data_IF_142298231228
#
_entry.id   IF_142298231228
#
_cell.length_a   1.000
_cell.length_b   1.000
_cell.length_c   1.000
_cell.angle_alpha   90.00
_cell.angle_beta   90.00
_cell.angle_gamma   90.00
#
_symmetry.space_group_name_H-M   'P 1'
#
loop_
_entity.id
_entity.type
_entity.pdbx_description
1 polymer ?
#
# COMPACT_ATOMS: atom_id res chain seq x y z
N UNK A 1 -22.17 0.25 -6.45
CA UNK A 1 -21.14 0.68 -6.07
C UNK A 1 -20.63 0.13 -4.22
N UNK A 2 -19.33 0.02 -4.42
CA UNK A 2 -18.44 -0.08 -2.79
C UNK A 2 -19.80 0.24 -1.07
N UNK A 3 -20.47 -0.65 -0.88
CA UNK A 3 -21.08 -0.01 0.41
C UNK A 3 -20.42 0.94 1.51
N UNK A 4 -21.36 1.77 1.95
CA UNK A 4 -20.80 2.73 3.06
C UNK A 4 -19.72 1.84 3.69
N UNK A 5 -20.83 1.20 4.73
CA UNK A 5 -19.56 -0.02 5.76
C UNK A 5 -18.80 -0.47 5.09
N UNK A 6 -18.11 -1.33 4.04
CA UNK A 6 -17.25 -1.87 3.39
C UNK A 6 -15.95 -0.78 3.56
N UNK A 7 -16.36 0.55 2.93
CA UNK A 7 -15.50 1.71 2.76
C UNK A 7 -15.04 1.59 4.52
N UNK A 8 -15.50 1.85 5.51
CA UNK A 8 -15.55 2.18 7.13
C UNK A 8 -15.15 1.45 7.43
N UNK A 9 -15.28 -0.21 7.49
CA UNK A 9 -14.35 -1.59 7.65
C UNK A 9 -12.60 -1.22 6.93
N UNK A 10 -12.53 -0.84 5.74
CA UNK A 10 -11.73 -0.57 5.17
C UNK A 10 -10.53 0.22 5.79
N UNK A 11 -10.89 1.47 6.09
CA UNK A 11 -10.20 2.91 6.87
C UNK A 11 -10.08 2.75 8.13
N UNK A 12 -11.24 2.22 9.01
CA UNK A 12 -10.67 2.03 10.11
C UNK A 12 -10.14 0.99 10.63
N UNK A 13 -8.83 1.30 11.23
CA UNK A 13 -7.71 0.57 11.66
C UNK A 13 -8.00 -0.75 12.20
N UNK A 14 -9.06 -0.24 13.30
CA UNK A 14 -9.62 -1.22 14.18
C UNK A 14 -10.55 -2.50 13.38
N UNK A 15 -11.29 -1.86 12.93
CA UNK A 15 -12.45 -2.75 11.77
C UNK A 15 -11.26 -3.47 10.95
N UNK A 16 -10.72 -2.88 10.58
CA UNK A 16 -9.61 -3.38 9.16
C UNK A 16 -8.77 -4.64 9.90
N UNK A 17 -8.03 -4.45 10.72
CA UNK A 17 -7.48 -5.44 11.87
C UNK A 17 -8.30 -6.23 12.16
N UNK A 18 -9.53 -6.44 12.61
CA UNK A 18 -10.25 -7.18 12.86
C UNK A 18 -10.60 -8.26 11.80
N UNK A 19 -11.19 -7.47 10.51
CA UNK A 19 -11.49 -8.60 9.76
C UNK A 19 -9.90 -9.08 8.50
N UNK A 20 -9.03 -8.52 8.73
CA UNK A 20 -7.98 -9.46 8.55
C UNK A 20 -7.55 -10.52 9.05
N UNK A 21 -7.72 -10.53 10.66
CA UNK A 21 -7.47 -11.54 11.33
C UNK A 21 -8.27 -12.21 11.39
N UNK A 22 -9.74 -12.45 11.48
CA UNK A 22 -10.39 -13.56 11.06
C UNK A 22 -10.87 -14.19 10.02
N UNK A 23 -9.76 -13.50 8.71
CA UNK A 23 -9.61 -14.11 7.42
C UNK A 23 -7.98 -14.68 7.74
N UNK A 24 -7.29 -14.74 8.69
CA UNK A 24 -6.29 -15.40 8.72
C UNK A 24 -5.05 -14.89 7.81
N UNK A 25 -5.07 -13.53 7.66
CA UNK A 25 -4.10 -12.45 7.44
C UNK A 25 -3.60 -11.92 7.69
N UNK A 26 -1.73 -11.61 7.84
CA UNK A 26 -1.43 -11.06 8.75
C UNK A 26 -1.43 -9.43 8.41
N UNK A 27 -1.78 -8.93 9.74
CA UNK A 27 -1.74 -7.36 9.99
C UNK A 27 -0.27 -6.62 10.98
N UNK A 28 0.32 -6.00 10.79
CA UNK A 28 1.61 -5.63 11.55
C UNK A 28 1.09 -5.43 13.33
N UNK A 29 1.80 -6.17 13.79
CA UNK A 29 1.52 -5.87 15.62
C UNK A 29 1.82 -5.11 15.98
N UNK A 30 0.69 -4.28 16.67
CA UNK A 30 0.58 -3.04 17.23
C UNK A 30 -0.34 -2.79 18.34
N UNK A 31 0.43 -2.00 19.04
CA UNK A 31 -0.63 -1.54 20.34
C UNK A 31 -0.20 -0.36 20.76
N UNK A 32 -1.60 0.22 21.42
CA UNK A 32 -1.67 1.32 21.50
C UNK A 32 -0.64 1.56 22.77
N UNK A 33 -0.36 2.67 23.54
CA UNK A 33 0.42 2.66 24.72
C UNK A 33 0.15 4.16 25.09
N UNK A 34 -0.51 4.35 26.43
CA UNK A 34 -0.53 5.63 27.39
C UNK A 34 0.48 6.54 28.38
N UNK A 35 1.14 5.60 28.24
CA UNK A 35 2.57 5.35 29.62
C UNK A 35 3.79 5.18 28.88
N UNK A 36 5.00 5.60 29.26
CA UNK A 36 6.48 4.96 29.31
C UNK A 36 6.01 3.57 29.20
N UNK A 37 5.52 3.20 30.63
CA UNK A 37 5.98 1.78 30.82
C UNK A 37 4.68 1.09 30.02
N UNK A 38 3.73 1.55 29.55
CA UNK A 38 2.58 0.56 28.59
C UNK A 38 3.79 0.12 26.76
N UNK A 39 3.96 1.46 27.06
CA UNK A 39 5.04 1.50 24.99
C UNK A 39 6.02 0.70 25.73
N UNK A 40 7.04 0.40 26.66
CA UNK A 40 7.81 -0.48 26.53
C UNK A 40 7.51 -1.79 27.22
N UNK A 41 5.92 -2.26 27.68
CA UNK A 41 5.71 -3.17 27.32
C UNK A 41 5.51 -4.09 25.87
N UNK A 42 4.44 -2.79 25.29
CA UNK A 42 4.35 -2.95 23.78
C UNK A 42 5.52 -3.02 22.89
N UNK A 43 6.75 -2.42 23.62
CA UNK A 43 7.47 -2.92 22.40
C UNK A 43 8.47 -4.15 22.78
N UNK A 44 8.71 -4.79 24.12
CA UNK A 44 8.96 -6.11 24.65
C UNK A 44 7.87 -7.10 23.93
N UNK A 45 6.77 -7.19 23.68
CA UNK A 45 5.86 -7.99 23.00
C UNK A 45 5.78 -8.31 21.57
N UNK A 46 6.02 -6.82 20.90
CA UNK A 46 6.41 -6.65 19.47
C UNK A 46 7.54 -7.18 19.13
N UNK A 47 9.07 -6.69 20.21
CA UNK A 47 10.19 -7.18 19.27
C UNK A 47 10.79 -6.08 18.65
N UNK A 48 11.70 -5.49 18.94
CA UNK A 48 12.60 -4.88 18.15
C UNK A 48 13.08 -5.16 16.88
N UNK A 49 13.27 -4.33 15.80
CA UNK A 49 13.44 -2.80 15.79
C UNK A 49 11.21 -2.50 15.98
N UNK A 50 10.91 -1.12 16.77
CA UNK A 50 9.92 -0.92 16.34
C UNK A 50 9.28 0.44 16.21
N UNK A 51 8.35 1.17 15.37
CA UNK A 51 7.84 1.99 15.08
C UNK A 51 7.12 2.64 15.87
N UNK A 52 7.26 4.22 16.18
CA UNK A 52 6.05 4.78 17.17
C UNK A 52 5.54 6.14 16.61
N UNK A 53 4.10 6.21 16.54
CA UNK A 53 2.95 6.77 16.16
C UNK A 53 1.96 7.55 16.70
N UNK A 54 2.40 9.07 17.50
CA UNK A 54 2.17 9.82 18.15
C UNK A 54 0.19 9.79 17.26
N UNK A 55 -0.52 9.68 17.92
CA UNK A 55 -1.84 9.64 17.72
C UNK A 55 -2.26 11.50 17.56
N UNK A 56 -3.25 11.57 16.51
CA UNK A 56 -3.68 12.66 15.82
C UNK A 56 -2.60 13.62 15.83
N UNK A 57 -1.09 13.11 15.30
CA UNK A 57 -0.28 14.65 14.44
C UNK A 57 -0.22 14.43 13.36
N UNK A 58 0.24 15.37 12.88
CA UNK A 58 -0.19 15.91 11.29
C UNK A 58 1.23 15.07 10.76
N UNK A 59 1.70 14.56 9.76
CA UNK A 59 3.00 14.35 8.79
C UNK A 59 3.36 13.74 9.48
N UNK A 60 3.44 12.91 10.85
CA UNK A 60 4.30 11.52 11.01
C UNK A 60 5.23 12.56 12.35
N UNK A 61 4.55 13.93 12.73
CA UNK A 61 5.89 14.88 14.10
C UNK A 61 5.61 13.42 15.15
N UNK A 62 6.52 14.20 15.29
CA UNK A 62 7.19 13.21 16.78
C UNK A 62 7.22 11.54 16.62
N UNK A 63 6.94 10.87 15.52
CA UNK A 63 7.25 9.62 15.37
C UNK A 63 8.61 9.56 15.24
N UNK A 64 9.05 8.28 15.10
CA UNK A 64 10.11 7.56 14.57
C UNK A 64 10.25 5.92 14.49
N UNK A 65 11.92 5.72 14.39
CA UNK A 65 11.88 4.51 14.77
C UNK A 65 12.74 4.31 15.79
N UNK A 66 12.93 3.04 16.69
CA UNK A 66 13.69 2.54 17.98
C UNK A 66 14.24 1.11 17.31
N UNK A 67 15.26 1.22 17.34
CA UNK A 67 16.65 -0.27 17.21
C UNK A 67 16.41 -1.26 18.76
N UNK A 68 16.32 -0.19 19.66
CA UNK A 68 16.51 -0.84 20.86
C UNK A 68 15.28 0.00 22.50
N UNK A 69 15.56 -0.63 23.43
CA UNK A 69 14.94 0.01 23.90
C UNK A 69 15.48 1.30 24.40
N UNK A 70 16.50 1.88 24.55
CA UNK A 70 17.39 3.69 24.45
C UNK A 70 16.24 4.18 23.86
N UNK A 71 16.90 3.94 22.62
CA UNK A 71 15.83 5.10 21.36
C UNK A 71 14.53 5.12 21.47
N UNK A 72 13.89 4.00 22.01
CA UNK A 72 12.40 3.87 22.28
C UNK A 72 11.95 4.87 23.37
N UNK A 73 12.98 4.78 24.66
CA UNK A 73 12.30 6.15 25.56
C UNK A 73 12.74 7.64 24.75
N UNK A 74 13.28 7.44 24.29
CA UNK A 74 13.60 9.36 23.68
C UNK A 74 12.70 9.50 22.73
N UNK A 75 12.28 8.69 21.91
CA UNK A 75 11.40 8.88 21.15
C UNK A 75 9.69 8.80 21.65
N UNK A 76 9.16 7.96 23.30
CA UNK A 76 8.03 7.75 23.72
C UNK A 76 7.58 8.52 24.39
N UNK A 77 8.76 9.66 24.82
CA UNK A 77 9.09 10.60 25.65
C UNK A 77 8.19 11.84 24.88
N UNK A 78 9.03 12.22 23.48
CA UNK A 78 8.36 13.06 22.87
C UNK A 78 7.12 12.84 22.06
N UNK A 79 6.47 11.81 21.79
CA UNK A 79 5.77 11.14 21.20
C UNK A 79 4.53 11.59 22.20
N UNK A 80 4.61 11.15 23.61
CA UNK A 80 3.71 11.30 24.41
C UNK A 80 3.50 12.47 24.08
N UNK A 81 4.10 13.18 24.34
CA UNK A 81 3.74 15.28 24.71
C UNK A 81 2.99 16.02 23.41
N UNK A 82 3.51 15.34 22.07
CA UNK A 82 3.11 15.48 21.03
C UNK A 82 1.67 15.09 20.28
N UNK A 83 1.23 13.85 21.34
CA UNK A 83 -0.06 13.64 20.73
C UNK A 83 -0.85 14.21 21.50
N UNK A 84 -2.07 15.14 21.27
CA UNK A 84 -3.00 15.78 21.90
C UNK A 84 -4.01 15.22 22.68
N UNK A 85 -3.76 13.10 22.91
CA UNK A 85 -4.62 12.59 23.13
C UNK A 85 -4.02 11.84 24.32
N UNK A 86 -2.30 12.31 24.12
CA UNK A 86 -1.28 11.34 24.51
C UNK A 86 -1.45 9.96 24.92
N UNK A 87 -1.61 8.89 23.65
CA UNK A 87 -1.55 8.17 23.16
C UNK A 87 -0.13 7.85 21.78
N UNK A 88 0.53 6.73 21.78
CA UNK A 88 1.42 6.21 20.72
C UNK A 88 0.83 5.24 20.70
N UNK A 89 0.77 4.76 19.32
CA UNK A 89 0.93 3.98 18.70
C UNK A 89 2.36 2.75 18.66
N UNK A 90 2.98 1.73 18.96
CA UNK A 90 3.78 1.02 19.18
C UNK A 90 3.74 -0.19 17.74
N UNK A 91 4.19 0.17 16.95
CA UNK A 91 4.18 -1.13 15.59
C UNK A 91 5.52 -1.73 15.06
N UNK A 92 5.33 -2.92 15.03
CA UNK A 92 6.55 -3.85 14.42
C UNK A 92 7.07 -3.12 13.32
N UNK A 93 8.56 -2.57 13.22
CA UNK A 93 9.00 -2.12 12.45
C UNK A 93 9.28 -3.31 10.83
N UNK A 94 9.04 -2.72 9.73
CA UNK A 94 9.03 -3.56 8.30
C UNK A 94 10.25 -2.85 7.43
N UNK A 95 10.73 -1.98 8.62
CA UNK A 95 12.23 -1.07 7.29
C UNK A 95 12.67 -2.15 6.19
N UNK A 96 13.14 -1.88 5.67
CA UNK A 96 13.97 -2.86 4.52
C UNK A 96 12.59 -3.76 3.69
N UNK A 97 11.52 -4.09 4.47
CA UNK A 97 10.39 -4.90 3.81
C UNK A 97 10.17 -4.07 1.95
N UNK A 98 10.49 -5.37 1.39
CA UNK A 98 9.63 -4.78 -0.31
C UNK A 98 7.93 -4.38 -0.47
N UNK A 99 7.66 -3.00 -1.05
CA UNK A 99 6.23 -2.60 -0.90
C UNK A 99 5.64 -2.99 -2.19
N UNK A 100 4.66 -3.75 -2.22
CA UNK A 100 4.33 -4.75 -3.52
C UNK A 100 2.37 -4.04 -3.21
N UNK A 101 2.06 -4.17 -4.02
CA UNK A 101 0.64 -3.59 -4.47
C UNK A 101 -0.42 -3.71 -5.52
N UNK A 102 -1.36 -4.50 -5.22
CA UNK A 102 -2.22 -4.81 -6.19
C UNK A 102 -3.46 -4.48 -6.61
N UNK A 103 -3.39 -3.97 -7.84
CA UNK A 103 -5.03 -3.42 -8.40
C UNK A 103 -5.80 -4.48 -9.04
N UNK A 104 -6.27 -4.45 -8.02
CA UNK A 104 -7.50 -5.75 -8.07
C UNK A 104 -9.43 -4.72 -8.47
N UNK A 105 -9.96 -5.76 -8.87
CA UNK A 105 -11.37 -5.37 -9.32
C UNK A 105 -12.09 -6.41 -8.86
N UNK A 106 -13.82 -6.18 -8.16
CA UNK A 106 -14.76 -7.30 -8.05
C UNK A 106 -16.16 -6.61 -8.45
N UNK A 107 -17.00 -7.29 -8.69
CA UNK A 107 -18.72 -6.92 -9.14
C UNK A 107 -19.50 -7.66 -8.46
N UNK A 108 -20.76 -7.37 -8.04
CA UNK A 108 -22.15 -7.75 -7.32
C UNK A 108 -21.93 -9.11 -7.22
N UNK A 109 -21.66 -10.18 -9.00
CA UNK A 109 -21.67 -11.14 -8.51
C UNK A 109 -20.41 -12.00 -7.93
N UNK A 110 -19.85 -11.44 -7.32
CA UNK A 110 -18.62 -12.05 -6.64
C UNK A 110 -17.44 -12.72 -7.48
N UNK A 111 -17.27 -11.72 -9.00
CA UNK A 111 -16.16 -12.45 -10.03
C UNK A 111 -15.33 -11.22 -9.84
N UNK A 112 -13.94 -11.79 -9.56
CA UNK A 112 -12.76 -11.17 -8.90
C UNK A 112 -11.83 -10.77 -9.79
N UNK A 113 -11.12 -9.96 -10.23
CA UNK A 113 -9.33 -10.14 -10.84
C UNK A 113 -8.83 -9.14 -10.28
N UNK A 114 -7.29 -9.61 -11.04
CA UNK A 114 -6.17 -8.84 -10.09
C UNK A 114 -5.81 -8.00 -11.67
N UNK A 115 -5.85 -6.99 -11.68
CA UNK A 115 -5.67 -6.23 -13.37
C UNK A 115 -4.03 -6.24 -13.54
N UNK A 116 -3.43 -5.60 -12.48
CA UNK A 116 -1.77 -5.87 -12.16
C UNK A 116 -1.30 -6.00 -11.00
N UNK A 117 0.32 -6.26 -10.37
CA UNK A 117 0.63 -5.79 -9.33
C UNK A 117 1.70 -4.86 -9.63
N UNK A 118 2.62 -3.97 -8.86
CA UNK A 118 3.11 -3.24 -8.76
C UNK A 118 4.22 -3.29 -7.76
N UNK A 119 5.36 -3.02 -7.96
CA UNK A 119 6.48 -2.80 -6.83
C UNK A 119 7.32 -1.60 -6.54
N UNK A 120 8.02 -0.95 -5.65
CA UNK A 120 8.28 -0.08 -5.20
C UNK A 120 9.54 -0.06 -4.67
N UNK A 121 10.83 0.23 -5.74
CA UNK A 121 11.99 0.36 -5.73
C UNK A 121 12.13 0.67 -4.61
N UNK A 122 12.07 1.83 -4.09
CA UNK A 122 11.55 1.88 -2.48
C UNK A 122 11.67 1.44 -1.18
N UNK A 123 12.12 1.24 -0.02
CA UNK A 123 11.89 0.31 0.61
C UNK A 123 10.60 0.90 1.15
N UNK A 124 9.60 -0.23 2.05
CA UNK A 124 8.46 0.48 2.65
C UNK A 124 8.90 1.56 3.81
N UNK A 125 8.32 2.63 3.84
CA UNK A 125 8.52 3.98 4.92
C UNK A 125 8.94 4.95 3.84
N UNK A 126 8.82 4.69 2.38
CA UNK A 126 8.84 6.01 1.49
C UNK A 126 7.43 5.94 1.01
N UNK A 127 6.92 7.33 0.99
CA UNK A 127 5.22 7.72 0.06
C UNK A 127 5.26 6.89 -1.41
N UNK A 128 4.01 6.34 -1.48
CA UNK A 128 4.43 5.54 -2.78
C UNK A 128 4.54 6.53 -3.94
N UNK A 129 3.85 7.81 -3.70
CA UNK A 129 3.84 9.16 -4.33
C UNK A 129 5.42 9.49 -5.43
N UNK A 130 6.67 9.16 -4.30
CA UNK A 130 7.74 9.78 -4.08
C UNK A 130 8.66 8.22 -4.52
N UNK A 131 8.28 7.18 -4.61
CA UNK A 131 9.06 6.24 -5.12
C UNK A 131 8.93 5.80 -6.78
N UNK A 132 10.20 5.23 -7.74
CA UNK A 132 10.49 4.66 -8.33
C UNK A 132 9.34 3.45 -8.11
N UNK A 133 8.61 2.89 -9.01
CA UNK A 133 7.16 1.89 -9.24
C UNK A 133 7.33 1.16 -10.59
N UNK A 134 7.47 0.05 -10.62
CA UNK A 134 7.44 -1.04 -11.81
C UNK A 134 6.54 -1.89 -11.98
N UNK A 135 5.58 -1.94 -13.11
CA UNK A 135 4.74 -2.57 -12.94
C UNK A 135 5.06 -3.35 -14.55
N UNK A 136 5.18 -5.29 -14.31
CA UNK A 136 4.81 -5.83 -13.49
C UNK A 136 5.94 -5.76 -12.64
N UNK A 137 5.13 -6.33 -11.12
CA UNK A 137 6.94 -7.01 -10.44
C UNK A 137 8.42 -7.56 -11.03
N UNK A 138 9.41 -7.24 -10.41
CA UNK A 138 10.16 -7.87 -11.19
C UNK A 138 11.07 -8.93 -10.49
N UNK A 139 11.15 -8.25 -9.01
CA UNK A 139 11.87 -9.45 -7.90
C UNK A 139 10.78 -10.35 -7.02
N UNK A 140 9.69 -10.96 -7.85
CA UNK A 140 8.80 -11.71 -7.06
C UNK A 140 9.00 -12.80 -7.28
N UNK A 141 9.24 -14.18 -7.14
CA UNK A 141 9.04 -15.34 -7.58
C UNK A 141 7.57 -15.58 -7.56
N UNK A 142 7.29 -16.62 -8.71
CA UNK A 142 5.96 -17.16 -8.52
C UNK A 142 4.93 -17.14 -7.44
N UNK A 143 5.71 -17.86 -6.98
CA UNK A 143 4.97 -18.47 -5.19
C UNK A 143 4.47 -16.98 -4.59
N UNK A 144 5.42 -16.09 -4.61
CA UNK A 144 5.28 -14.82 -3.66
C UNK A 144 3.75 -13.68 -4.43
N UNK A 145 4.52 -13.69 -5.63
CA UNK A 145 3.21 -13.25 -6.95
C UNK A 145 1.66 -14.17 -6.33
N UNK A 146 1.38 -15.45 -6.23
CA UNK A 146 0.07 -15.83 -6.11
C UNK A 146 -0.12 -15.90 -4.90
N UNK A 147 1.05 -15.94 -3.82
CA UNK A 147 0.45 -15.80 -2.35
C UNK A 147 -0.23 -14.22 -2.08
N UNK A 148 0.38 -12.83 -2.65
CA UNK A 148 -0.19 -12.01 -2.28
C UNK A 148 -1.23 -12.07 -3.15
N UNK A 149 -1.56 -12.02 -4.47
CA UNK A 149 -2.69 -12.17 -5.65
C UNK A 149 -4.05 -12.62 -4.28
N UNK A 150 -3.52 -13.96 -4.06
CA UNK A 150 -4.70 -14.70 -3.24
C UNK A 150 -5.44 -14.20 -2.04
N UNK A 151 -4.24 -13.15 -1.46
CA UNK A 151 -4.53 -12.53 -0.30
C UNK A 151 -5.50 -11.62 -0.76
N UNK A 152 -4.78 -10.56 -1.56
CA UNK A 152 -5.78 -9.43 -2.21
C UNK A 152 -7.23 -9.97 -3.06
N UNK A 153 -7.35 -10.80 -3.45
CA UNK A 153 -8.86 -11.25 -3.85
C UNK A 153 -9.44 -12.01 -2.72
N UNK A 154 -8.80 -12.26 -1.74
CA UNK A 154 -9.34 -12.45 -0.56
C UNK A 154 -9.91 -11.36 0.75
N UNK A 155 -8.80 -10.44 0.34
CA UNK A 155 -9.57 -9.20 1.33
C UNK A 155 -10.81 -8.38 0.40
N UNK A 156 -10.72 -8.23 -0.63
CA UNK A 156 -11.48 -7.53 -1.50
C UNK A 156 -13.14 -8.19 -1.65
N UNK A 157 -13.23 -9.59 -1.51
CA UNK A 157 -14.24 -10.54 -1.35
C UNK A 157 -14.93 -10.18 -0.03
N UNK A 158 -14.08 -10.34 1.42
CA UNK A 158 -14.75 -10.68 2.69
C UNK A 158 -15.04 -8.66 2.36
N UNK A 159 -14.61 -7.57 2.51
CA UNK A 159 -14.92 -5.97 2.13
C UNK A 159 -16.10 -5.61 1.27
N UNK A 160 -16.69 -7.38 0.51
CA UNK A 160 -17.49 -7.03 -0.46
C UNK A 160 -17.35 -5.61 -1.69
N UNK A 161 -16.67 -5.13 -1.75
CA UNK A 161 -15.87 -4.61 -2.74
C UNK A 161 -16.70 -4.46 -3.99
N UNK A 162 -17.34 -3.69 -4.89
CA UNK A 162 -18.05 -3.26 -5.96
C UNK A 162 -17.31 -1.85 -6.86
N UNK A 163 -16.41 -2.57 -7.78
CA UNK A 163 -15.49 -1.41 -8.42
C UNK A 163 -13.85 -2.02 -8.14
N UNK A 164 -13.37 -0.73 -8.52
CA UNK A 164 -11.92 -0.72 -8.20
C UNK A 164 -10.93 -0.58 -6.85
N UNK A 165 -9.89 -1.41 -6.16
CA UNK A 165 -9.23 -1.39 -5.07
C UNK A 165 -7.75 -1.62 -5.29
N UNK A 166 -7.65 -0.90 -4.36
CA UNK A 166 -5.72 -0.99 -4.28
C UNK A 166 -5.69 -1.63 -2.77
N UNK A 167 -4.93 -2.78 -2.93
CA UNK A 167 -3.84 -3.18 -1.14
C UNK A 167 -2.89 -3.62 -1.94
N UNK A 168 -2.41 -2.69 -0.54
CA UNK A 168 -0.51 -2.97 -0.39
C UNK A 168 -0.09 -3.60 0.61
N UNK A 169 0.94 -4.32 0.52
CA UNK A 169 1.64 -5.50 1.00
C UNK A 169 2.98 -4.87 1.20
N UNK A 170 3.56 -5.23 2.88
CA UNK A 170 4.80 -5.41 2.98
C UNK A 170 5.04 -6.76 2.67
N UNK A 171 6.31 -6.96 2.15
CA UNK A 171 6.87 -8.17 2.09
C UNK A 171 8.56 -8.63 2.05
N UNK A 172 8.69 -9.45 3.21
CA UNK A 172 9.86 -9.57 4.11
C UNK A 172 10.68 -10.15 2.51
N UNK A 173 11.88 -9.39 2.10
CA UNK A 173 12.67 -10.09 1.25
C UNK A 173 13.72 -11.46 0.92
N UNK A 174 14.02 -11.72 2.54
CA UNK A 174 14.43 -13.10 2.78
C UNK A 174 13.37 -14.21 3.16
N UNK A 175 12.09 -14.07 3.08
CA UNK A 175 10.97 -14.71 3.55
C UNK A 175 10.06 -14.99 2.82
N UNK A 176 8.76 -15.46 3.37
CA UNK A 176 7.53 -15.36 2.72
C UNK A 176 6.71 -14.91 3.48
N UNK A 177 7.26 -14.27 4.23
CA UNK A 177 6.50 -13.34 5.58
C UNK A 177 6.08 -11.85 4.95
N UNK A 178 4.73 -11.66 5.06
CA UNK A 178 4.13 -10.46 4.38
C UNK A 178 3.13 -9.74 5.39
N UNK A 179 2.81 -8.44 5.30
CA UNK A 179 2.12 -8.19 5.95
C UNK A 179 0.88 -6.99 5.20
N UNK A 180 -0.19 -6.84 5.69
CA UNK A 180 -0.66 -6.01 4.71
C UNK A 180 -0.72 -4.84 5.64
N UNK A 181 -0.68 -3.62 4.85
CA UNK A 181 -0.69 -2.51 5.12
C UNK A 181 -1.58 -1.39 4.65
N UNK A 182 -2.41 -1.69 4.00
CA UNK A 182 -3.77 -0.42 3.64
C UNK A 182 -3.82 -1.42 2.30
N UNK A 183 -5.77 -0.80 2.56
CA UNK A 183 -6.34 -0.97 1.81
C UNK A 183 -7.47 -0.04 1.19
N UNK A 184 -7.16 0.60 -0.18
CA UNK A 184 -8.35 1.85 -0.46
C UNK A 184 -9.11 1.33 -1.44
N UNK A 185 -10.70 0.81 -0.96
CA UNK A 185 -11.73 0.91 -1.34
C UNK A 185 -12.24 1.40 -2.61
N UNK A 186 -11.10 2.21 -3.26
CA UNK A 186 -11.68 2.84 -4.51
C UNK A 186 -10.67 3.11 -5.25
N UNK A 187 -10.95 3.74 -6.46
CA UNK A 187 -10.30 4.15 -7.31
C UNK A 187 -8.74 5.02 -6.90
N UNK A 188 -7.59 4.86 -7.06
CA UNK A 188 -6.61 5.43 -6.52
C UNK A 188 -5.84 6.14 -7.28
N UNK A 189 -4.85 6.72 -7.38
CA UNK A 189 -3.26 7.44 -8.03
C UNK A 189 -2.51 6.09 -8.89
N UNK A 190 -2.41 5.31 -7.94
CA UNK A 190 -1.88 4.21 -8.42
C UNK A 190 -2.91 3.44 -9.37
N UNK A 191 -4.35 3.29 -9.31
CA UNK A 191 -5.12 2.65 -10.13
C UNK A 191 -4.80 3.98 -11.28
N UNK A 192 -4.64 4.89 -11.82
CA UNK A 192 -4.48 5.64 -12.96
C UNK A 192 -2.58 5.07 -13.59
N UNK A 193 -2.07 4.80 -12.81
CA UNK A 193 -0.82 4.27 -13.09
C UNK A 193 -0.69 2.60 -13.41
N UNK A 194 -2.03 2.09 -12.84
CA UNK A 194 -2.21 0.92 -13.32
C UNK A 194 -2.71 0.33 -14.59
N UNK A 195 -4.13 1.74 -14.86
CA UNK A 195 -4.55 1.65 -16.03
C UNK A 195 -3.76 1.71 -17.57
N UNK A 196 -2.72 3.16 -17.27
CA UNK A 196 -2.02 3.02 -18.13
C UNK A 196 -1.22 1.95 -18.96
N UNK A 197 -0.09 1.41 -17.33
CA UNK A 197 0.63 0.79 -17.76
C UNK A 197 -0.15 -1.13 -18.25
N UNK A 198 -1.32 -1.33 -17.92
CA UNK A 198 -2.29 -2.96 -18.23
C UNK A 198 -2.79 -2.32 -19.42
N UNK A 199 -3.05 -1.74 -19.97
CA UNK A 199 -4.30 -0.71 -21.12
C UNK A 199 -5.80 -1.33 -20.20
N UNK A 200 -5.70 -1.53 -19.19
CA UNK A 200 -6.94 -1.94 -18.80
C UNK A 200 -7.79 -0.75 -18.00
N UNK A 201 -8.97 -0.28 -18.42
CA UNK A 201 -9.36 1.15 -18.60
C UNK A 201 -10.39 1.08 -16.86
N UNK A 202 -9.60 0.68 -15.58
CA UNK A 202 -10.32 0.59 -14.44
C UNK A 202 -11.19 1.92 -14.06
N UNK A 203 -10.60 3.14 -13.95
CA UNK A 203 -11.84 3.88 -13.59
C UNK A 203 -13.42 3.66 -14.61
N UNK A 204 -13.11 3.84 -15.95
CA UNK A 204 -14.53 3.08 -16.65
C UNK A 204 -15.07 2.38 -15.80
N UNK A 205 -14.46 0.98 -16.10
CA UNK A 205 -14.67 -0.36 -15.40
C UNK A 205 -15.57 -0.03 -14.17
N UNK A 206 -14.93 0.90 -13.29
CA UNK A 206 -15.47 0.94 -11.68
C UNK A 206 -16.66 1.71 -11.99
N UNK A 207 -17.08 2.66 -12.89
CA UNK A 207 -17.89 3.57 -12.97
C UNK A 207 -19.28 2.39 -13.58
N UNK A 208 -18.99 1.58 -14.29
CA UNK A 208 -20.26 0.52 -15.02
C UNK A 208 -20.12 -0.25 -13.90
N UNK A 209 -19.57 -0.88 -12.70
CA UNK A 209 -20.09 -1.62 -11.55
C UNK A 209 -20.81 -0.56 -10.73
N UNK A 210 -20.57 0.31 -10.47
CA UNK A 210 -21.36 1.39 -9.67
C UNK A 210 -22.59 1.20 -10.33
N UNK A 211 -23.36 1.31 -11.55
CA UNK A 211 -24.62 1.26 -11.88
C UNK A 211 -24.63 -0.27 -12.06
N UNK A 212 -24.35 -1.23 -11.50
CA UNK A 212 -24.56 -2.63 -11.20
C UNK A 212 -24.82 -3.42 -12.55
N UNK A 213 -23.56 -3.23 -13.89
CA UNK A 213 -23.03 -4.26 -14.47
C UNK A 213 -22.02 -4.75 -13.69
N UNK A 214 -21.89 -6.44 -14.35
CA UNK A 214 -20.85 -7.31 -14.06
C UNK A 214 -19.57 -7.40 -14.90
N UNK A 215 -18.39 -7.58 -14.93
CA UNK A 215 -17.24 -7.89 -15.31
C UNK A 215 -17.30 -8.41 -16.45
N UNK A 216 -18.12 -9.82 -16.42
CA UNK A 216 -18.30 -10.43 -17.96
C UNK A 216 -19.14 -9.57 -18.79
N UNK A 217 -20.51 -9.18 -18.79
CA UNK A 217 -21.11 -8.04 -19.03
C UNK A 217 -20.19 -6.70 -19.84
N UNK A 218 -18.99 -6.43 -19.12
CA UNK A 218 -18.82 -4.54 -19.86
C UNK A 218 -17.68 -5.25 -20.95
N UNK A 219 -17.72 -5.22 -22.22
CA UNK A 219 -16.87 -5.17 -23.26
C UNK A 219 -15.87 -4.21 -22.98
N UNK A 220 -14.35 -4.51 -22.75
CA UNK A 220 -13.37 -3.68 -23.67
C UNK A 220 -12.90 -3.97 -25.03
N UNK A 221 -11.72 -3.23 -25.39
CA UNK A 221 -11.64 -3.70 -27.11
C UNK A 221 -11.63 -5.26 -28.13
N UNK A 222 -10.89 -5.91 -26.82
CA UNK A 222 -10.83 -7.11 -27.52
C UNK A 222 -10.78 -8.26 -26.80
N UNK A 223 -11.42 -7.99 -25.03
CA UNK A 223 -12.03 -9.23 -24.25
C UNK A 223 -12.97 -8.58 -23.67
N UNK A 224 -13.71 -9.32 -22.63
CA UNK A 224 -14.63 -8.81 -21.48
C UNK A 224 -13.51 -8.51 -20.01
N UNK A 225 -14.39 -7.21 -19.61
CA UNK A 225 -13.53 -6.72 -18.62
C UNK A 225 -13.36 -7.71 -17.26
N UNK A 226 -14.07 -8.87 -17.50
CA UNK A 226 -13.30 -10.13 -16.47
C UNK A 226 -12.29 -11.00 -17.07
N UNK A 227 -11.64 -10.61 -17.25
CA UNK A 227 -10.45 -11.24 -18.14
C UNK A 227 -9.27 -10.18 -17.64
N UNK A 228 -8.07 -11.06 -16.66
CA UNK A 228 -6.69 -10.29 -15.94
C UNK A 228 -5.98 -10.32 -17.72
N UNK A 229 -5.40 -9.04 -16.95
CA UNK A 229 -4.26 -8.66 -18.29
C UNK A 229 -3.33 -9.24 -17.71
N UNK A 230 -2.42 -9.53 -19.21
CA UNK A 230 -0.63 -10.09 -19.43
C UNK A 230 0.03 -9.21 -20.07
N UNK A 231 0.88 -8.80 -19.08
CA UNK A 231 1.72 -8.04 -19.51
C UNK A 231 3.04 -8.61 -20.04
N UNK A 232 3.62 -8.33 -21.26
CA UNK A 232 4.77 -8.78 -21.65
C UNK A 232 5.80 -7.90 -22.24
N UNK A 233 5.88 -6.27 -21.07
CA UNK A 233 6.59 -5.24 -21.27
C UNK A 233 6.68 -4.95 -19.62
N UNK A 234 7.46 -4.00 -19.54
CA UNK A 234 7.91 -3.53 -18.23
C UNK A 234 7.65 -1.80 -18.33
N UNK A 235 6.78 -1.39 -17.57
CA UNK A 235 6.79 0.16 -17.05
C UNK A 235 6.84 0.55 -16.12
N UNK A 236 7.93 1.86 -15.94
CA UNK A 236 8.79 2.11 -14.72
C UNK A 236 7.97 3.48 -14.63
N UNK A 237 7.57 3.80 -13.49
CA UNK A 237 7.15 5.54 -12.96
C UNK A 237 8.37 6.05 -12.50
N UNK A 238 8.40 7.39 -12.62
CA UNK A 238 9.54 8.07 -11.95
C UNK A 238 9.11 9.24 -11.81
N UNK A 239 9.28 9.92 -10.52
CA UNK A 239 8.63 10.94 -9.67
C UNK A 239 9.40 11.91 -9.85
N UNK A 240 8.93 13.07 -10.07
CA UNK A 240 9.69 14.84 -10.31
C UNK A 240 9.55 15.12 -9.01
N UNK A 241 10.87 15.29 -8.34
CA UNK A 241 10.87 16.46 -7.09
C UNK A 241 11.24 17.68 -7.77
N UNK A 242 10.24 18.76 -7.00
CA UNK A 242 10.54 20.70 -7.41
C UNK A 242 11.75 20.78 -6.36
N UNK A 243 12.23 20.08 -6.00
CA UNK A 243 13.73 21.10 -5.02
C UNK A 243 15.04 21.40 -5.56
N UNK A 244 14.65 21.53 -6.88
CA UNK A 244 15.53 22.59 -8.01
C UNK A 244 14.42 24.00 -7.68
N UNK A 245 13.40 24.21 -7.24
CA UNK A 245 12.02 25.45 -6.81
C UNK A 245 12.56 25.84 -5.41
N UNK A 246 12.50 24.84 -4.40
CA UNK A 246 12.57 24.88 -3.37
C UNK A 246 14.17 24.50 -2.34
N UNK A 247 14.82 25.34 -2.47
CA UNK A 247 16.17 25.38 -1.72
C UNK A 247 16.44 24.79 -0.16
N UNK A 248 15.25 25.39 0.62
CA UNK A 248 15.62 25.40 1.92
C UNK A 248 14.55 24.51 2.43
N UNK A 249 13.89 23.20 0.91
CA UNK A 249 13.05 21.86 1.21
C UNK A 249 13.87 20.78 2.06
N UNK A 250 13.41 20.19 2.88
CA UNK A 250 14.29 18.77 3.02
C UNK A 250 14.09 17.66 2.20
N UNK A 251 15.16 17.32 1.40
CA UNK A 251 14.91 16.54 0.36
C UNK A 251 15.10 15.13 0.46
N UNK A 252 14.88 14.63 1.56
CA UNK A 252 15.24 13.12 2.59
C UNK A 252 13.37 12.96 1.84
N UNK A 253 13.79 11.55 1.57
CA UNK A 253 12.57 11.18 1.29
C UNK A 253 11.89 10.32 2.41
N UNK A 254 11.02 10.52 2.84
CA UNK A 254 10.11 9.47 3.79
C UNK A 254 8.31 9.20 3.82
N UNK A 255 7.70 9.37 4.91
CA UNK A 255 6.43 8.88 4.25
C UNK A 255 5.30 10.34 3.86
N UNK A 256 6.03 11.24 4.30
CA UNK A 256 5.11 12.47 3.22
C UNK A 256 5.33 12.60 2.09
N UNK A 257 4.70 12.87 1.05
CA UNK A 257 5.44 13.28 -0.46
C UNK A 257 5.16 14.06 -0.73
N UNK A 258 6.23 13.96 -1.75
CA UNK A 258 7.13 15.43 -2.00
C UNK A 258 7.34 15.71 -3.63
N UNK A 259 6.95 14.58 -3.91
CA UNK A 259 6.68 14.67 -5.90
C UNK A 259 5.71 15.32 -5.97
N UNK A 260 5.96 16.24 -7.24
CA UNK A 260 4.79 16.58 -7.86
C UNK A 260 4.30 16.64 -9.37
N UNK A 261 4.80 15.90 -10.09
CA UNK A 261 4.85 14.94 -11.00
C UNK A 261 5.37 13.73 -11.24
N UNK A 262 5.26 13.32 -12.41
CA UNK A 262 5.57 11.69 -12.77
C UNK A 262 6.03 11.58 -14.16
N UNK A 263 6.71 10.90 -14.54
CA UNK A 263 6.98 10.45 -15.92
C UNK A 263 6.71 8.89 -15.62
N UNK A 264 6.16 8.21 -16.58
CA UNK A 264 5.98 7.06 -17.48
C UNK A 264 6.54 6.19 -18.35
N UNK A 265 6.94 5.35 -18.43
CA UNK A 265 8.66 4.81 -19.55
C UNK A 265 7.73 3.56 -19.76
N UNK A 266 8.33 2.99 -21.16
CA UNK A 266 7.26 1.23 -21.18
C UNK A 266 9.16 0.95 -21.76
N UNK A 267 9.33 -0.23 -21.49
CA UNK A 267 10.53 -1.09 -22.18
C UNK A 267 10.56 -2.47 -22.55
N UNK A 268 11.07 -3.20 -22.53
CA UNK A 268 11.02 -4.86 -22.69
C UNK A 268 11.64 -5.65 -21.63
N UNK A 269 12.92 -4.99 -20.94
CA UNK A 269 13.26 -4.88 -19.80
C UNK A 269 12.47 -3.82 -19.31
N UNK A 270 13.13 -4.29 -17.53
CA UNK A 270 13.56 -3.28 -16.74
C UNK A 270 14.46 -2.22 -16.49
N UNK A 271 16.05 -2.35 -16.99
CA UNK A 271 16.89 -1.65 -17.34
C UNK A 271 16.09 -0.60 -18.29
N UNK A 272 15.73 -1.49 -19.69
CA UNK A 272 15.15 -0.49 -20.45
C UNK A 272 14.37 0.96 -20.52
N UNK A 273 13.31 0.37 -19.86
CA UNK A 273 12.06 1.31 -19.08
C UNK A 273 12.69 2.37 -18.26
N UNK A 274 13.37 2.33 -17.18
CA UNK A 274 14.23 2.37 -16.81
C UNK A 274 14.80 3.85 -16.40
N UNK A 275 15.83 3.84 -17.90
CA UNK A 275 16.71 4.33 -18.69
C UNK A 275 15.74 5.13 -19.56
N UNK A 276 14.60 5.06 -19.78
CA UNK A 276 13.54 5.68 -20.83
C UNK A 276 13.06 6.86 -19.87
N UNK A 277 12.86 6.46 -18.84
CA UNK A 277 12.57 7.33 -17.89
C UNK A 277 13.15 8.79 -17.18
N UNK A 278 14.48 8.36 -17.40
CA UNK A 278 15.76 9.22 -16.84
C UNK A 278 15.60 10.23 -17.83
#
# INVERSE_FOLDING_TARGET
GTPSKSIEQAEDRELFKELCESLGEPVLPSMIASSMEEGLHAAQEIGYPVVLRPAFTLGGTGGGFADNEEEFREIMKNALVLSPVHQVLVEKSIKGYKEIEYEVMRDANDTAIAICNMENLDPVGIHTGDSIVVCPSQTLTNKEYHMLRDSALKIIRALKIQGGCNVQFALDPKSFQYYLIEVNPRVSRSSALASKASGYPIARVSAKICVGMHLDEIALANTPASFEPALDYVVTKMPRFPFDKFSDANNRLGTQMKATGETMSVGRTFEESLLKGI
#
